data_IF_539490739782
#
_entry.id   IF_539490739782
#
_cell.length_a   1.000
_cell.length_b   1.000
_cell.length_c   1.000
_cell.angle_alpha   90.00
_cell.angle_beta   90.00
_cell.angle_gamma   90.00
#
_symmetry.space_group_name_H-M   'P 1'
#
loop_
_entity.id
_entity.type
_entity.pdbx_description
1 polymer ?
#
# COMPACT_ATOMS: atom_id res chain seq x y z
N UNK A 1 -12.37 8.54 -9.96
CA UNK A 1 -12.45 10.03 -8.50
C UNK A 1 -11.52 11.02 -9.49
N UNK A 2 -12.27 11.81 -9.22
CA UNK A 2 -11.27 13.01 -9.96
C UNK A 2 -10.01 13.63 -8.91
N UNK A 3 -8.67 13.75 -9.38
CA UNK A 3 -7.92 14.42 -8.84
C UNK A 3 -8.03 15.83 -8.47
N UNK A 4 -8.94 16.42 -8.80
CA UNK A 4 -9.13 17.84 -8.55
C UNK A 4 -10.27 17.93 -7.38
N UNK A 5 -9.73 18.21 -6.03
CA UNK A 5 -10.52 18.60 -4.98
C UNK A 5 -11.88 19.60 -5.43
N UNK A 6 -11.94 20.30 -5.94
CA UNK A 6 -13.05 21.07 -5.95
C UNK A 6 -13.96 19.78 -6.07
N UNK A 7 -14.18 19.00 -8.03
CA UNK A 7 -14.73 18.52 -8.47
C UNK A 7 -15.27 17.24 -7.10
N UNK A 8 -14.51 17.22 -6.33
CA UNK A 8 -14.83 15.77 -5.58
C UNK A 8 -15.73 16.12 -4.37
N UNK A 9 -16.15 17.59 -4.45
CA UNK A 9 -17.12 18.04 -3.56
C UNK A 9 -18.42 18.26 -4.82
N UNK A 10 -18.31 17.92 -5.49
CA UNK A 10 -19.11 18.32 -6.61
C UNK A 10 -21.10 17.38 -5.74
N UNK A 11 -22.19 17.77 -5.81
CA UNK A 11 -23.47 16.85 -5.57
C UNK A 11 -23.46 15.69 -6.34
N UNK A 12 -23.12 15.81 -7.81
CA UNK A 12 -23.14 14.96 -9.06
C UNK A 12 -22.40 13.65 -8.66
N UNK A 13 -21.02 14.18 -8.12
CA UNK A 13 -20.09 13.25 -7.70
C UNK A 13 -19.95 12.40 -6.60
N UNK A 14 -20.69 13.51 -5.75
CA UNK A 14 -21.23 12.78 -4.20
C UNK A 14 -22.38 12.09 -4.04
N UNK A 15 -23.08 12.02 -5.48
CA UNK A 15 -24.11 11.28 -5.46
C UNK A 15 -23.66 9.70 -5.80
N UNK A 16 -22.82 9.81 -6.51
CA UNK A 16 -22.58 8.37 -7.01
C UNK A 16 -21.65 7.82 -5.91
N UNK A 17 -22.29 6.33 -5.44
CA UNK A 17 -21.30 5.76 -4.02
C UNK A 17 -19.98 4.89 -4.36
N UNK A 18 -19.87 4.71 -5.57
CA UNK A 18 -18.40 3.89 -5.90
C UNK A 18 -17.71 5.08 -5.68
N UNK A 19 -17.73 6.47 -6.33
CA UNK A 19 -16.82 7.78 -6.36
C UNK A 19 -16.64 8.14 -4.82
N UNK A 20 -17.75 8.63 -4.18
CA UNK A 20 -17.64 8.87 -2.77
C UNK A 20 -16.70 7.90 -2.17
N UNK A 21 -17.42 6.89 -1.81
CA UNK A 21 -16.39 5.22 -0.84
C UNK A 21 -14.49 5.65 -1.36
N UNK A 22 -14.59 5.59 -2.78
CA UNK A 22 -13.32 5.66 -3.12
C UNK A 22 -12.75 6.49 -2.89
N UNK A 23 -12.84 7.98 -3.14
CA UNK A 23 -12.71 9.26 -2.40
C UNK A 23 -12.70 9.36 -1.14
N UNK A 24 -13.34 8.80 -0.04
CA UNK A 24 -13.13 8.63 1.44
C UNK A 24 -11.66 7.90 1.80
N UNK A 25 -11.95 6.44 0.91
CA UNK A 25 -10.70 5.36 1.05
C UNK A 25 -9.42 6.50 0.90
N UNK A 26 -9.29 7.00 -0.24
CA UNK A 26 -8.07 7.95 -0.86
C UNK A 26 -7.61 8.69 0.01
N UNK A 27 -8.73 9.34 0.83
CA UNK A 27 -8.51 10.21 2.11
C UNK A 27 -7.59 9.44 3.10
N UNK A 28 -7.87 9.00 3.38
CA UNK A 28 -7.32 8.04 4.80
C UNK A 28 -5.83 7.13 3.99
N UNK A 29 -5.68 7.06 2.76
CA UNK A 29 -4.40 6.56 2.10
C UNK A 29 -3.04 7.23 2.55
N UNK A 30 -1.91 6.56 2.82
CA UNK A 30 -0.80 7.46 2.69
C UNK A 30 -0.47 7.37 1.17
N UNK A 31 0.07 8.30 0.50
CA UNK A 31 0.71 8.95 -1.09
C UNK A 31 2.02 7.55 -0.76
N UNK A 32 2.32 6.95 -1.78
CA UNK A 32 3.61 5.73 -2.02
C UNK A 32 4.83 7.33 -2.65
N UNK A 33 6.15 6.48 -1.97
CA UNK A 33 6.92 7.00 -1.83
C UNK A 33 7.33 7.25 -3.64
N UNK A 34 7.79 8.23 -3.80
CA UNK A 34 8.29 8.46 -5.33
C UNK A 34 9.70 7.76 -5.98
N UNK A 35 9.90 6.84 -4.80
CA UNK A 35 11.65 6.26 -4.91
C UNK A 35 12.05 5.10 -5.89
N UNK A 36 12.93 5.07 -6.21
CA UNK A 36 12.66 3.52 -7.04
C UNK A 36 12.96 2.24 -6.09
N UNK A 37 13.43 3.11 -4.90
CA UNK A 37 13.44 1.93 -4.23
C UNK A 37 12.24 1.21 -3.26
N UNK A 38 11.00 2.03 -3.81
CA UNK A 38 9.50 1.00 -3.16
C UNK A 38 9.67 0.22 -4.05
N UNK A 39 10.00 -0.12 -5.48
CA UNK A 39 9.74 -1.29 -6.20
C UNK A 39 10.34 -2.65 -5.02
N UNK A 40 11.73 -2.27 -4.34
CA UNK A 40 12.00 -3.37 -3.70
C UNK A 40 11.11 -4.19 -2.54
N UNK A 41 10.12 -3.25 -1.96
CA UNK A 41 9.52 -3.75 -0.74
C UNK A 41 7.78 -4.33 -1.10
N UNK A 42 7.92 -4.33 -2.63
CA UNK A 42 6.61 -5.46 -2.98
C UNK A 42 6.65 -6.98 -2.90
N UNK A 43 8.01 -7.11 -3.09
CA UNK A 43 8.31 -9.03 -3.15
C UNK A 43 8.22 -9.50 -2.11
N UNK A 44 8.96 -8.77 -0.06
CA UNK A 44 8.73 -9.17 0.45
C UNK A 44 7.55 -8.82 1.45
N UNK A 45 6.94 -7.65 1.11
CA UNK A 45 5.11 -7.46 1.33
C UNK A 45 4.45 -8.24 1.12
N UNK A 46 4.40 -9.14 0.11
CA UNK A 46 3.64 -9.86 -0.90
C UNK A 46 4.37 -11.30 0.12
N UNK A 47 5.27 -11.89 0.10
CA UNK A 47 5.50 -12.76 1.05
C UNK A 47 5.28 -13.40 2.19
N UNK A 48 5.54 -12.01 3.11
CA UNK A 48 5.09 -12.03 4.21
C UNK A 48 3.05 -12.12 4.57
N UNK A 49 2.89 -11.24 3.79
CA UNK A 49 1.40 -11.63 3.70
C UNK A 49 0.87 -12.57 3.57
N UNK A 50 1.16 -13.30 2.49
CA UNK A 50 0.85 -15.00 2.18
C UNK A 50 1.40 -15.76 3.42
N UNK A 51 2.51 -16.03 4.11
CA UNK A 51 2.83 -16.37 5.00
C UNK A 51 1.70 -16.18 6.08
N UNK A 52 1.41 -14.83 6.99
CA UNK A 52 0.50 -14.63 7.51
C UNK A 52 -1.15 -15.14 7.59
N UNK A 53 -0.76 -14.96 6.37
CA UNK A 53 -2.72 -15.97 5.94
C UNK A 53 -2.81 -17.39 6.17
N UNK A 54 -1.66 -17.86 5.44
CA UNK A 54 -1.75 -19.35 6.45
C UNK A 54 -1.43 -19.89 7.35
N UNK A 55 -0.95 -18.73 8.10
CA UNK A 55 -0.36 -18.80 9.86
C UNK A 55 0.82 -19.79 9.79
N UNK A 56 1.36 -19.17 8.80
CA UNK A 56 3.03 -20.82 9.15
C UNK A 56 4.07 -20.26 9.97
N UNK A 57 3.68 -19.19 10.09
CA UNK A 57 4.61 -19.14 11.69
C UNK A 57 3.95 -17.64 12.32
N UNK A 58 4.58 -17.14 13.50
CA UNK A 58 4.11 -16.22 14.58
C UNK A 58 4.32 -14.69 13.40
N UNK A 59 3.77 -14.10 13.80
CA UNK A 59 3.82 -12.51 12.64
C UNK A 59 5.35 -11.75 13.36
N UNK A 60 5.97 -11.97 14.14
CA UNK A 60 6.38 -11.01 14.34
C UNK A 60 8.01 -11.71 13.88
N UNK A 61 8.61 -12.41 13.99
CA UNK A 61 9.52 -13.15 13.42
C UNK A 61 9.38 -13.23 12.13
N UNK A 62 8.29 -13.22 11.15
CA UNK A 62 7.72 -13.60 9.91
C UNK A 62 7.90 -11.56 9.01
N UNK A 63 7.62 -10.65 9.89
CA UNK A 63 7.57 -9.19 9.42
C UNK A 63 9.27 -9.10 10.11
N UNK A 64 10.13 -9.66 10.76
CA UNK A 64 11.06 -9.09 10.69
C UNK A 64 12.11 -9.82 9.59
N UNK A 65 12.01 -10.91 9.29
CA UNK A 65 12.38 -11.42 7.95
C UNK A 65 12.35 -10.50 6.99
N UNK A 66 10.90 -10.45 6.48
CA UNK A 66 10.35 -9.94 5.34
C UNK A 66 10.96 -8.12 5.17
N UNK A 67 10.87 -7.94 6.40
CA UNK A 67 11.93 -6.32 6.58
C UNK A 67 13.88 -6.54 6.58
N UNK A 68 14.25 -7.84 6.71
CA UNK A 68 15.67 -7.94 6.39
C UNK A 68 15.50 -7.80 4.75
N UNK A 69 14.85 -8.79 3.96
CA UNK A 69 14.51 -9.31 2.88
C UNK A 69 14.67 -7.77 2.38
N UNK A 70 13.88 -6.81 2.53
CA UNK A 70 13.71 -5.39 1.88
C UNK A 70 14.85 -4.82 1.95
N UNK A 71 15.15 -4.47 3.22
CA UNK A 71 16.47 -3.98 3.53
C UNK A 71 18.08 -5.00 2.42
N UNK A 72 18.40 -6.08 2.27
CA UNK A 72 18.60 -6.63 1.25
C UNK A 72 18.04 -6.51 -0.30
N UNK A 73 17.17 -6.06 -0.46
CA UNK A 73 16.53 -6.11 -2.01
C UNK A 73 17.32 -4.72 -2.55
N UNK A 74 16.78 -3.38 -1.23
CA UNK A 74 16.84 -2.26 -1.49
C UNK A 74 19.02 -1.56 -1.48
N UNK A 75 19.50 -2.95 -1.04
CA UNK A 75 20.88 -2.75 -1.21
C UNK A 75 21.68 -3.40 -2.16
N UNK A 76 21.21 -4.18 -3.32
CA UNK A 76 21.35 -4.59 -4.44
C UNK A 76 20.71 -3.89 -5.43
N UNK A 77 20.33 -2.90 -5.39
CA UNK A 77 19.73 -1.94 -6.38
C UNK A 77 20.96 -0.34 -6.29
N UNK A 78 21.76 -0.34 -5.04
CA UNK A 78 22.59 0.76 -4.93
C UNK A 78 24.14 0.16 -6.04
#
# INVERSE_FOLDING_TARGET
>A
VPANSQALYSPELQGLYELAQFGAAAHEGIPFARTAFMNALWGPAGDVTGALVRRDDAPEPLLAAAQAAAEAAVAEMR
#
